data_IF_041187220772
#
_entry.id   IF_041187220772
#
_cell.length_a   1.000
_cell.length_b   1.000
_cell.length_c   1.000
_cell.angle_alpha   90.00
_cell.angle_beta   90.00
_cell.angle_gamma   90.00
#
_symmetry.space_group_name_H-M   'P 1'
#
loop_
_entity.id
_entity.type
_entity.pdbx_description
1 polymer ?
#
# COMPACT_ATOMS: atom_id res chain seq x y z
N UNK A 1 19.81 -3.28 -13.12
CA UNK A 1 19.48 -4.34 -12.21
C UNK A 1 20.30 -5.05 -11.65
N UNK A 2 21.09 -4.78 -10.69
CA UNK A 2 22.28 -5.84 -9.95
C UNK A 2 21.40 -6.44 -9.41
N UNK A 3 22.24 -7.98 -8.89
CA UNK A 3 21.36 -9.15 -8.04
C UNK A 3 20.85 -8.80 -6.79
N UNK A 4 21.44 -7.35 -6.18
CA UNK A 4 21.53 -7.23 -4.84
C UNK A 4 19.92 -6.23 -4.74
N UNK A 5 20.11 -5.53 -5.82
CA UNK A 5 18.44 -4.76 -6.01
C UNK A 5 17.12 -5.50 -6.36
N UNK A 6 17.50 -6.73 -7.07
CA UNK A 6 16.53 -7.88 -7.38
C UNK A 6 15.56 -8.24 -5.93
N UNK A 7 17.11 -8.97 -4.92
CA UNK A 7 16.83 -9.50 -3.84
C UNK A 7 16.09 -8.98 -2.86
N UNK A 8 16.52 -7.32 -2.90
CA UNK A 8 16.00 -6.22 -1.80
C UNK A 8 14.29 -6.16 -2.15
N UNK A 9 13.88 -5.67 -3.79
CA UNK A 9 12.71 -5.55 -4.48
C UNK A 9 11.78 -7.08 -3.72
N UNK A 10 12.58 -7.86 -4.13
CA UNK A 10 12.02 -9.37 -3.72
C UNK A 10 11.29 -9.69 -2.19
N UNK A 11 12.20 -9.35 -1.55
CA UNK A 11 11.93 -9.33 0.26
C UNK A 11 11.38 -8.05 0.48
N UNK A 12 11.36 -6.85 -0.12
CA UNK A 12 9.74 -6.06 0.39
C UNK A 12 8.62 -6.23 -0.28
N UNK A 13 8.73 -6.99 -1.36
CA UNK A 13 7.19 -7.88 -1.71
C UNK A 13 7.16 -8.88 -1.22
N UNK A 14 7.54 -9.53 -0.64
CA UNK A 14 7.16 -10.50 0.43
C UNK A 14 6.67 -10.34 1.57
N UNK A 15 7.02 -8.64 2.22
CA UNK A 15 6.43 -8.18 3.53
C UNK A 15 4.99 -8.49 3.17
N UNK A 16 4.50 -9.06 4.38
CA UNK A 16 2.82 -9.04 4.74
C UNK A 16 2.35 -7.66 4.71
N UNK A 17 1.63 -7.15 4.32
CA UNK A 17 0.85 -5.42 4.46
C UNK A 17 -0.33 -5.61 5.73
N UNK A 18 0.17 -5.05 6.72
CA UNK A 18 -0.77 -4.68 7.78
C UNK A 18 -1.23 -3.65 7.60
N UNK A 19 -2.93 -4.06 7.31
CA UNK A 19 -3.27 -3.20 6.78
C UNK A 19 -4.57 -2.36 7.82
N UNK A 20 -4.15 -3.39 9.04
CA UNK A 20 -4.81 -2.67 10.27
C UNK A 20 -3.92 -1.47 10.70
N UNK A 21 -2.93 -1.58 10.96
CA UNK A 21 -2.04 -0.78 11.73
C UNK A 21 -2.12 0.81 10.76
N UNK A 22 -2.39 0.15 9.23
CA UNK A 22 -2.29 1.51 8.51
C UNK A 22 -3.77 2.22 8.20
N UNK A 23 -4.43 1.47 8.41
CA UNK A 23 -5.90 1.79 8.91
C UNK A 23 -6.03 2.93 10.24
N UNK A 24 -5.40 2.37 11.43
CA UNK A 24 -5.15 2.73 12.35
C UNK A 24 -4.51 4.17 12.54
N UNK A 25 -2.95 4.08 11.80
CA UNK A 25 -2.38 5.38 11.56
C UNK A 25 -3.04 6.09 10.69
N UNK A 26 -4.16 6.04 9.92
CA UNK A 26 -4.33 7.00 8.84
C UNK A 26 -4.08 7.26 7.55
N UNK A 27 -2.69 6.28 7.63
CA UNK A 27 -2.12 6.15 6.18
C UNK A 27 -3.25 5.42 4.78
N UNK A 28 -4.46 4.70 5.52
CA UNK A 28 -5.10 3.91 4.69
C UNK A 28 -6.46 4.52 5.23
N UNK A 29 -7.93 4.31 4.14
CA UNK A 29 -8.98 4.74 4.62
C UNK A 29 -10.19 3.11 4.32
N UNK A 30 -10.15 2.43 5.67
CA UNK A 30 -10.94 1.38 5.46
C UNK A 30 -12.54 1.96 4.88
N UNK A 31 -13.37 1.59 3.99
CA UNK A 31 -15.04 1.94 3.32
C UNK A 31 -15.63 0.47 2.76
N UNK A 32 -15.67 -0.11 4.01
CA UNK A 32 -16.24 -1.27 3.70
C UNK A 32 -15.40 -2.35 3.39
N UNK A 33 -15.32 -3.26 2.18
CA UNK A 33 -14.25 -4.19 1.59
C UNK A 33 -12.98 -3.11 1.13
N UNK A 34 -12.81 -1.83 0.90
CA UNK A 34 -12.31 -1.06 0.01
C UNK A 34 -11.32 -0.05 1.14
N UNK A 35 -9.91 -0.17 0.43
CA UNK A 35 -8.86 0.59 0.91
C UNK A 35 -8.76 1.94 0.31
N UNK A 36 -8.48 3.12 0.73
CA UNK A 36 -8.26 4.45 0.41
C UNK A 36 -7.23 4.92 0.90
N UNK A 37 -6.60 5.98 0.09
CA UNK A 37 -5.33 6.21 0.82
C UNK A 37 -5.94 7.63 1.60
N UNK A 38 -5.50 7.71 2.81
CA UNK A 38 -5.62 8.52 3.80
C UNK A 38 -4.55 9.80 4.02
N UNK A 39 -3.50 9.31 4.39
CA UNK A 39 -2.34 10.22 4.13
C UNK A 39 -0.96 9.20 3.90
N UNK A 40 -0.20 9.92 2.18
CA UNK A 40 0.83 8.99 1.69
C UNK A 40 1.67 9.20 2.25
N UNK A 41 2.28 9.97 3.45
CA UNK A 41 3.55 10.27 4.12
C UNK A 41 3.27 9.25 4.97
N UNK A 42 2.38 8.37 5.69
CA UNK A 42 2.30 7.70 6.92
C UNK A 42 2.34 6.03 6.04
N UNK A 43 1.76 6.18 4.96
CA UNK A 43 2.10 5.18 4.41
C UNK A 43 3.68 4.62 3.84
N UNK A 44 4.31 3.28 4.67
CA UNK A 44 5.44 2.87 4.36
C UNK A 44 5.93 2.53 2.76
N UNK A 45 7.06 2.73 2.57
CA UNK A 45 7.79 2.59 1.06
C UNK A 45 7.66 1.09 0.22
N UNK A 46 8.00 0.12 1.40
CA UNK A 46 7.40 -1.50 1.28
C UNK A 46 6.36 -1.37 0.46
N UNK A 47 5.23 -0.65 1.13
CA UNK A 47 3.41 -0.98 0.98
C UNK A 47 2.94 0.26 -0.45
N UNK A 48 3.30 1.17 -0.68
CA UNK A 48 3.56 2.08 -1.86
C UNK A 48 3.88 1.65 -2.44
N UNK A 49 5.01 0.75 -3.17
CA UNK A 49 5.48 -0.56 -3.93
C UNK A 49 4.29 -1.49 -4.34
N UNK A 50 3.64 -1.69 -3.15
CA UNK A 50 3.13 -2.92 -3.77
C UNK A 50 1.15 -2.44 -4.46
N UNK A 51 1.40 -1.02 -4.17
CA UNK A 51 -0.26 -0.77 -4.70
C UNK A 51 -0.23 -1.43 -6.47
N UNK A 52 -1.09 -1.45 -6.80
CA UNK A 52 -0.97 -2.19 -7.73
C UNK A 52 -2.16 -1.19 -8.90
N UNK A 53 -3.01 -0.55 -8.26
CA UNK A 53 -4.19 0.89 -8.75
C UNK A 53 -4.37 1.62 -7.60
N UNK A 54 -4.74 2.51 -8.32
CA UNK A 54 -5.27 4.04 -7.85
C UNK A 54 -6.32 4.13 -8.53
N UNK A 55 -7.15 4.59 -7.91
CA UNK A 55 -8.49 4.77 -8.48
C UNK A 55 -9.73 5.42 -8.12
N UNK A 56 -9.47 7.18 -8.10
CA UNK A 56 -10.23 8.56 -7.79
C UNK A 56 -11.75 8.08 -8.18
N UNK A 57 -12.50 8.13 -6.91
CA UNK A 57 -13.73 8.39 -6.88
C UNK A 57 -14.66 9.46 -5.75
N UNK A 58 -15.74 9.21 -5.61
CA UNK A 58 -16.81 10.28 -5.10
C UNK A 58 -16.24 9.66 -3.45
N UNK A 59 -15.55 8.61 -3.22
CA UNK A 59 -15.16 8.41 -1.92
C UNK A 59 -13.94 8.63 -1.57
N UNK A 60 -12.63 8.80 -2.36
CA UNK A 60 -11.20 9.34 -2.23
C UNK A 60 -10.76 8.46 -3.55
N UNK A 61 -9.48 8.63 -3.18
CA UNK A 61 -8.80 7.71 -3.64
C UNK A 61 -8.03 6.20 -3.36
N UNK A 62 -8.99 5.68 -4.28
CA UNK A 62 -8.91 3.94 -3.48
C UNK A 62 -7.80 3.43 -4.17
N UNK A 63 -7.12 2.69 -3.30
CA UNK A 63 -5.86 1.83 -3.65
C UNK A 63 -6.27 0.44 -3.67
N UNK A 64 -5.61 -0.61 -4.70
CA UNK A 64 -5.34 -1.47 -4.84
C UNK A 64 -4.26 -1.96 -4.57
N UNK A 65 -4.29 -3.25 -4.28
CA UNK A 65 -2.98 -3.94 -3.71
C UNK A 65 -2.60 -5.14 -4.54
N UNK A 66 -1.23 -5.93 -5.02
CA UNK A 66 -1.07 -6.62 -5.23
C UNK A 66 -0.90 -8.11 -4.16
N UNK A 67 -1.55 -8.96 -4.85
CA UNK A 67 -1.71 -9.89 -3.63
C UNK A 67 -0.30 -10.67 -3.26
#
# INVERSE_FOLDING_TARGET
MSREEFESLKEELEKPIDFESLVDTGALIQKGKSYYLGNKDLLPEYVSKKIKTLEQNKNGLKVTFYK
#
